data_IF_121683624814
#
_entry.id   IF_121683624814
#
_cell.length_a   1.000
_cell.length_b   1.000
_cell.length_c   1.000
_cell.angle_alpha   90.00
_cell.angle_beta   90.00
_cell.angle_gamma   90.00
#
_symmetry.space_group_name_H-M   'P 1'
#
loop_
_entity.id
_entity.type
_entity.pdbx_description
1 polymer ?
#
# COMPACT_ATOMS: atom_id res chain seq x y z
N UNK A 1 32.08 -26.97 11.39
CA UNK A 1 32.86 -27.63 11.35
C UNK A 1 34.04 -26.96 10.47
N UNK A 2 34.00 -26.13 9.58
CA UNK A 2 35.12 -25.54 8.82
C UNK A 2 36.37 -24.90 9.80
N UNK A 3 35.90 -24.39 11.19
CA UNK A 3 36.63 -23.79 12.43
C UNK A 3 37.40 -24.73 13.46
N UNK A 4 37.18 -26.15 13.50
CA UNK A 4 37.12 -26.94 14.41
C UNK A 4 39.38 -27.22 14.03
N UNK A 5 39.62 -27.09 12.88
CA UNK A 5 40.82 -27.32 11.98
C UNK A 5 41.87 -26.73 12.23
N UNK A 6 41.58 -25.51 13.12
CA UNK A 6 42.46 -24.48 13.12
C UNK A 6 43.04 -24.30 14.12
N UNK A 7 44.51 -24.82 14.55
CA UNK A 7 45.39 -24.97 15.80
C UNK A 7 45.75 -23.27 15.95
N UNK A 8 45.69 -22.16 15.68
CA UNK A 8 46.17 -20.88 16.16
C UNK A 8 44.87 -19.93 16.49
N UNK A 9 45.14 -19.79 18.20
CA UNK A 9 43.88 -18.86 18.64
C UNK A 9 43.20 -17.63 17.37
N UNK A 10 44.47 -16.99 17.06
CA UNK A 10 44.72 -15.45 16.55
C UNK A 10 44.14 -15.91 15.78
N UNK A 11 44.33 -17.17 14.52
CA UNK A 11 43.79 -17.11 12.99
C UNK A 11 42.11 -17.34 13.34
N UNK A 12 41.79 -18.12 14.27
CA UNK A 12 40.08 -17.98 14.66
C UNK A 12 39.41 -16.33 14.96
N UNK A 13 40.36 -15.66 15.64
CA UNK A 13 39.86 -14.30 15.77
C UNK A 13 39.99 -13.31 14.51
N UNK A 14 40.79 -13.81 13.70
CA UNK A 14 40.68 -13.21 12.09
C UNK A 14 40.00 -13.38 11.59
N UNK A 15 39.32 -15.26 11.52
CA UNK A 15 38.42 -15.39 10.99
C UNK A 15 36.71 -15.19 11.27
N UNK A 16 36.83 -14.81 12.53
CA UNK A 16 35.39 -14.49 12.92
C UNK A 16 35.47 -12.76 13.06
N UNK A 17 35.91 -11.85 12.82
CA UNK A 17 36.76 -10.53 12.61
C UNK A 17 35.91 -10.28 11.43
N UNK A 18 36.93 -11.25 10.24
CA UNK A 18 36.45 -10.90 8.70
C UNK A 18 35.13 -11.69 8.36
N UNK A 19 34.66 -12.68 8.64
CA UNK A 19 32.66 -12.77 9.07
C UNK A 19 32.09 -12.03 9.72
N UNK A 20 32.31 -11.51 10.44
CA UNK A 20 31.78 -10.23 11.41
C UNK A 20 31.57 -9.09 9.94
N UNK A 21 33.10 -8.90 9.68
CA UNK A 21 33.06 -7.78 8.64
C UNK A 21 32.35 -7.89 7.32
N UNK A 22 32.32 -8.91 6.89
CA UNK A 22 31.53 -9.87 5.90
C UNK A 22 29.66 -9.63 6.28
N UNK A 23 29.65 -9.78 7.36
CA UNK A 23 28.13 -9.75 7.91
C UNK A 23 27.50 -8.51 7.77
N UNK A 24 28.14 -7.30 8.12
CA UNK A 24 27.95 -5.91 8.37
C UNK A 24 27.36 -5.30 7.35
N UNK A 25 28.27 -5.15 5.94
CA UNK A 25 27.94 -4.49 4.72
C UNK A 25 26.43 -5.19 4.04
N UNK A 26 26.57 -6.34 4.02
CA UNK A 26 25.25 -7.17 3.97
C UNK A 26 23.82 -6.82 4.64
N UNK A 27 24.17 -5.92 5.59
CA UNK A 27 22.91 -5.47 7.16
C UNK A 27 22.60 -4.47 6.70
N UNK A 28 23.36 -3.48 5.86
CA UNK A 28 22.34 -2.22 5.39
C UNK A 28 22.34 -1.79 3.77
N UNK A 29 21.43 -2.66 3.75
CA UNK A 29 20.48 -2.05 2.37
C UNK A 29 19.28 -1.99 2.83
N UNK A 30 19.06 -0.62 4.02
CA UNK A 30 17.70 0.31 4.12
C UNK A 30 17.34 0.96 2.75
N UNK A 31 16.81 0.54 1.76
CA UNK A 31 16.03 1.32 0.94
C UNK A 31 15.61 2.44 1.62
N UNK A 32 16.31 3.84 1.12
CA UNK A 32 15.97 4.90 1.43
C UNK A 32 14.71 5.62 1.32
N UNK A 33 13.89 5.42 1.69
CA UNK A 33 12.45 6.00 1.48
C UNK A 33 12.57 7.75 1.82
N UNK A 34 12.23 8.73 0.87
CA UNK A 34 11.26 9.73 0.80
C UNK A 34 9.80 9.73 1.14
N UNK A 35 9.78 10.84 1.82
CA UNK A 35 8.00 11.29 1.93
C UNK A 35 7.61 12.19 0.58
N UNK A 36 6.47 11.84 0.28
CA UNK A 36 6.39 12.92 -1.02
C UNK A 36 4.81 12.97 -1.11
N UNK A 37 4.62 12.33 0.13
CA UNK A 37 2.82 12.91 0.17
C UNK A 37 2.59 12.58 1.21
N UNK A 38 1.98 13.22 1.97
CA UNK A 38 0.58 12.62 3.33
C UNK A 38 -0.10 13.49 3.25
N UNK A 39 -1.49 12.69 3.34
CA UNK A 39 -2.79 13.29 3.69
C UNK A 39 -3.71 12.14 4.98
N UNK A 40 -4.25 13.33 6.10
CA UNK A 40 -4.67 12.98 6.95
C UNK A 40 -6.36 12.56 7.14
N UNK A 41 -6.75 11.59 7.33
CA UNK A 41 -7.72 11.71 7.30
C UNK A 41 -9.17 11.75 8.81
N UNK A 42 -10.21 12.27 8.81
CA UNK A 42 -11.10 12.49 10.33
C UNK A 42 -11.35 10.88 10.68
N UNK A 43 -10.68 10.57 11.86
CA UNK A 43 -10.72 9.40 12.67
C UNK A 43 -12.61 9.27 12.86
N UNK A 44 -12.46 8.09 12.44
CA UNK A 44 -14.04 7.51 12.97
C UNK A 44 -15.21 8.38 12.17
N UNK A 45 -14.91 8.35 11.03
CA UNK A 45 -15.87 8.72 9.75
C UNK A 45 -16.52 7.58 8.53
N UNK A 46 -15.95 6.71 9.23
CA UNK A 46 -16.32 5.37 8.19
C UNK A 46 -17.66 5.21 8.03
N UNK A 47 -18.92 5.77 8.42
CA UNK A 47 -20.44 5.71 7.86
C UNK A 47 -20.41 6.39 6.83
N UNK A 48 -19.57 6.46 5.84
CA UNK A 48 -20.23 6.60 4.41
C UNK A 48 -21.01 8.00 4.14
N UNK A 49 -22.09 8.30 3.75
CA UNK A 49 -22.97 9.43 3.87
C UNK A 49 -23.27 10.01 5.54
N UNK A 50 -22.85 9.29 6.23
CA UNK A 50 -23.45 10.06 7.75
C UNK A 50 -24.53 8.83 8.35
N UNK A 51 -24.80 7.74 7.96
CA UNK A 51 -25.85 7.50 8.27
C UNK A 51 -25.74 5.69 8.17
N UNK A 52 -24.50 5.04 7.77
CA UNK A 52 -23.80 3.58 7.41
C UNK A 52 -23.96 2.98 8.57
N UNK A 53 -24.46 2.17 8.89
CA UNK A 53 -24.31 0.85 10.09
C UNK A 53 -24.12 -0.12 9.62
N UNK A 54 -22.74 -0.78 10.55
CA UNK A 54 -21.90 -2.17 9.69
C UNK A 54 -23.44 -3.47 10.41
N UNK A 55 -22.94 -4.38 9.17
CA UNK A 55 -23.84 -5.70 9.64
C UNK A 55 -24.10 -5.99 11.07
N UNK A 56 -24.76 -6.76 11.40
CA UNK A 56 -24.84 -7.12 12.70
C UNK A 56 -24.04 -8.46 12.82
N UNK A 57 -23.51 -9.05 11.95
CA UNK A 57 -22.72 -10.32 12.32
C UNK A 57 -21.68 -9.55 13.36
N UNK A 58 -21.33 -10.37 14.19
CA UNK A 58 -20.02 -10.30 15.36
C UNK A 58 -19.02 -9.68 15.06
N UNK A 59 -18.97 -10.01 13.42
CA UNK A 59 -17.58 -9.97 12.89
C UNK A 59 -17.25 -8.36 12.66
N UNK A 60 -17.68 -7.91 12.76
CA UNK A 60 -17.88 -6.22 12.65
C UNK A 60 -18.31 -5.55 13.44
N UNK A 61 -18.84 -5.89 14.16
CA UNK A 61 -19.63 -5.26 15.65
C UNK A 61 -18.24 -5.48 16.78
N UNK A 62 -17.31 -6.45 16.98
CA UNK A 62 -16.95 -6.85 17.52
C UNK A 62 -15.32 -5.44 17.98
N UNK A 63 -14.70 -5.16 16.80
CA UNK A 63 -13.87 -3.98 17.06
C UNK A 63 -13.59 -2.70 16.58
N UNK A 64 -14.74 -1.92 16.19
CA UNK A 64 -15.18 -0.84 15.66
C UNK A 64 -13.97 -0.22 14.69
N UNK A 65 -14.30 0.81 13.62
CA UNK A 65 -13.66 1.37 12.74
C UNK A 65 -13.23 0.88 12.03
N UNK A 66 -13.44 -0.51 11.47
CA UNK A 66 -13.12 -1.58 10.60
C UNK A 66 -12.47 -1.14 9.08
N UNK A 67 -12.97 0.08 8.79
CA UNK A 67 -13.21 0.79 7.45
C UNK A 67 -12.43 2.12 7.21
N UNK A 68 -12.24 2.95 9.04
CA UNK A 68 -11.84 4.17 9.22
C UNK A 68 -10.08 3.96 8.60
N UNK A 69 -10.13 4.87 7.53
CA UNK A 69 -8.60 4.98 7.33
C UNK A 69 -8.48 6.34 7.76
N UNK A 70 -7.03 7.06 8.21
CA UNK A 70 -6.36 7.35 9.01
C UNK A 70 -5.60 8.79 8.40
N UNK A 71 -5.27 7.56 7.34
CA UNK A 71 -4.14 8.33 6.72
C UNK A 71 -3.70 7.61 4.85
N UNK A 72 -3.18 8.21 4.52
CA UNK A 72 -2.47 7.38 3.25
C UNK A 72 -0.77 8.61 3.09
N UNK A 73 0.16 7.35 2.95
CA UNK A 73 1.16 8.10 2.95
C UNK A 73 2.04 8.03 1.54
N UNK A 74 1.97 8.45 0.79
CA UNK A 74 3.10 7.56 -0.18
C UNK A 74 4.74 7.88 0.08
N UNK A 75 5.45 7.70 -0.62
CA UNK A 75 7.41 7.01 0.37
C UNK A 75 8.13 6.86 -1.76
N UNK A 76 8.71 7.18 -1.57
CA UNK A 76 9.01 7.05 -3.35
C UNK A 76 11.02 6.90 -2.56
N UNK A 77 11.73 5.48 -3.43
CA UNK A 77 13.01 5.55 -3.21
C UNK A 77 13.44 5.66 -4.75
N UNK A 78 14.86 4.84 -4.58
CA UNK A 78 15.56 5.11 -6.34
C UNK A 78 14.78 4.38 -7.57
N UNK A 79 13.76 3.24 -6.89
CA UNK A 79 13.31 2.11 -7.70
C UNK A 79 11.98 2.18 -7.54
N UNK A 80 11.52 2.36 -6.77
CA UNK A 80 10.29 1.86 -5.83
C UNK A 80 9.37 3.32 -5.53
N UNK A 81 8.32 3.11 -5.77
CA UNK A 81 7.09 3.86 -4.96
C UNK A 81 6.19 2.75 -3.94
N UNK A 82 5.98 3.61 -2.52
CA UNK A 82 5.58 2.70 -1.46
C UNK A 82 4.14 3.70 -1.00
N UNK A 83 3.28 2.69 -1.27
CA UNK A 83 2.04 3.48 -0.64
C UNK A 83 1.52 2.96 0.66
N UNK A 84 1.74 3.79 1.83
CA UNK A 84 1.13 3.04 3.12
C UNK A 84 -0.38 3.41 3.66
N UNK A 85 -1.56 2.77 3.36
CA UNK A 85 -2.95 3.55 3.67
C UNK A 85 -2.58 2.88 5.67
N UNK A 86 -3.51 3.48 6.57
CA UNK A 86 -3.28 3.91 7.79
C UNK A 86 -4.75 3.30 8.20
N UNK A 87 -5.19 2.24 8.69
CA UNK A 87 -6.50 2.21 9.10
C UNK A 87 -6.13 2.07 11.03
N UNK A 88 -7.49 2.75 11.60
CA UNK A 88 -7.67 2.53 12.68
C UNK A 88 -7.91 1.61 13.69
N UNK A 89 -7.89 -0.21 12.36
CA UNK A 89 -8.11 -1.05 13.20
C UNK A 89 -8.49 -1.98 11.59
N UNK A 90 -7.56 -3.01 11.67
CA UNK A 90 -7.41 -3.86 10.56
C UNK A 90 -7.61 -5.15 11.30
N UNK A 91 -8.51 -6.35 11.20
CA UNK A 91 -9.08 -7.57 11.44
C UNK A 91 -9.26 -8.54 10.29
N UNK A 92 -8.70 -10.00 10.53
CA UNK A 92 -8.90 -10.46 9.70
C UNK A 92 -9.78 -12.30 9.87
N UNK A 93 -10.92 -12.04 10.06
CA UNK A 93 -11.63 -13.10 10.72
C UNK A 93 -12.39 -14.19 9.67
N UNK A 94 -11.08 -14.04 8.52
CA UNK A 94 -11.63 -15.02 7.77
C UNK A 94 -10.00 -15.59 6.86
N UNK A 95 -9.11 -15.30 7.58
CA UNK A 95 -7.70 -16.05 7.26
C UNK A 95 -7.06 -15.25 5.91
N UNK A 96 -7.68 -13.99 5.40
CA UNK A 96 -6.98 -13.89 4.26
C UNK A 96 -5.40 -14.01 3.82
N UNK A 97 -5.01 -13.54 2.61
CA UNK A 97 -3.58 -13.91 2.41
C UNK A 97 -2.73 -13.20 2.81
N UNK A 98 -3.17 -11.43 2.75
CA UNK A 98 -2.47 -10.67 3.10
C UNK A 98 -3.35 -9.82 4.73
N UNK A 99 -3.56 -10.81 5.49
CA UNK A 99 -3.93 -10.67 7.05
C UNK A 99 -4.57 -9.65 7.64
N UNK A 100 -5.53 -9.38 6.10
CA UNK A 100 -6.81 -8.57 6.87
C UNK A 100 -7.63 -9.18 5.90
N UNK A 101 -9.40 -8.96 6.03
CA UNK A 101 -10.54 -9.38 5.39
C UNK A 101 -11.30 -8.95 5.03
N UNK A 102 -11.56 -7.75 6.16
CA UNK A 102 -13.05 -6.74 5.97
C UNK A 102 -12.75 -5.52 4.36
N UNK A 103 -12.21 -4.91 4.85
CA UNK A 103 -11.73 -3.99 3.79
C UNK A 103 -11.74 -3.86 2.35
N UNK A 104 -11.81 -3.40 1.35
CA UNK A 104 -12.05 -3.52 -0.38
C UNK A 104 -11.39 -2.27 -0.39
N UNK A 105 -10.25 -1.67 -1.06
CA UNK A 105 -9.41 -0.57 -1.26
C UNK A 105 -9.25 -0.26 -2.97
N UNK A 106 -10.04 0.45 -3.38
CA UNK A 106 -10.18 1.59 -4.42
C UNK A 106 -8.84 2.75 -4.39
N UNK A 107 -8.15 2.76 -5.81
CA UNK A 107 -6.93 3.48 -5.97
C UNK A 107 -7.30 3.63 -7.41
N UNK A 108 -7.39 5.11 -7.71
CA UNK A 108 -7.82 5.83 -9.09
C UNK A 108 -6.46 6.81 -9.09
N UNK A 109 -5.53 7.09 -10.19
CA UNK A 109 -4.75 7.28 -10.30
C UNK A 109 -4.73 8.38 -11.98
N UNK A 110 -5.11 9.40 -11.56
CA UNK A 110 -4.56 10.12 -12.49
C UNK A 110 -3.25 10.59 -12.96
N UNK A 111 -2.14 10.57 -13.84
CA UNK A 111 -0.46 10.17 -13.75
C UNK A 111 -0.04 10.20 -14.69
N UNK A 112 -0.63 10.53 -15.85
CA UNK A 112 -0.65 10.24 -17.14
C UNK A 112 -1.15 10.96 -18.21
N UNK A 113 -0.91 11.22 -19.44
CA UNK A 113 -1.86 11.93 -20.54
C UNK A 113 -3.32 10.78 -20.96
N UNK A 114 -4.33 11.35 -21.04
CA UNK A 114 -5.86 10.79 -21.75
C UNK A 114 -6.19 10.14 -20.28
N UNK A 115 -6.61 9.02 -20.00
CA UNK A 115 -7.35 8.46 -19.19
C UNK A 115 -9.04 8.15 -19.23
N UNK A 116 -9.54 7.69 -18.06
CA UNK A 116 -11.40 7.57 -18.23
C UNK A 116 -11.79 8.45 -17.16
N UNK A 117 -12.59 8.76 -17.13
CA UNK A 117 -13.44 9.63 -16.29
C UNK A 117 -14.34 8.92 -15.34
N UNK A 118 -14.50 7.79 -16.14
CA UNK A 118 -15.58 6.73 -15.53
C UNK A 118 -15.62 5.42 -14.80
N UNK A 119 -15.89 5.17 -13.35
CA UNK A 119 -15.29 3.75 -12.70
C UNK A 119 -14.82 2.83 -13.63
N UNK A 120 -14.21 2.03 -13.58
CA UNK A 120 -14.06 0.78 -13.75
C UNK A 120 -15.09 -0.40 -14.28
N UNK A 121 -15.54 -0.32 -12.78
CA UNK A 121 -17.15 -0.60 -12.84
C UNK A 121 -17.56 -0.33 -11.71
N UNK A 122 -19.05 -0.36 -11.60
CA UNK A 122 -20.20 0.63 -11.12
C UNK A 122 -20.37 0.01 -9.63
N UNK A 123 -19.18 -0.74 -9.15
CA UNK A 123 -19.30 -1.27 -7.47
C UNK A 123 -20.06 0.22 -6.47
N UNK A 124 -18.78 1.00 -6.23
CA UNK A 124 -18.29 1.90 -5.57
C UNK A 124 -19.96 2.43 -5.61
N UNK A 125 -20.39 2.74 -7.17
CA UNK A 125 -21.75 3.96 -7.04
C UNK A 125 -21.40 5.22 -7.03
N UNK A 126 -20.48 5.60 -7.65
CA UNK A 126 -19.96 7.40 -6.97
C UNK A 126 -19.79 7.39 -8.40
N UNK A 127 -19.46 8.73 -9.22
CA UNK A 127 -18.88 9.48 -9.80
C UNK A 127 -17.79 9.87 -10.08
N UNK A 128 -16.77 10.38 -10.58
CA UNK A 128 -15.54 11.29 -10.83
C UNK A 128 -15.72 12.87 -11.61
N UNK A 129 -15.58 13.43 -11.00
CA UNK A 129 -15.65 15.46 -11.79
C UNK A 129 -14.58 15.15 -12.94
N UNK A 130 -15.12 15.84 -13.80
CA UNK A 130 -14.83 15.35 -15.23
C UNK A 130 -13.33 15.76 -15.45
N UNK A 131 -13.16 16.78 -14.66
CA UNK A 131 -11.47 16.81 -14.67
C UNK A 131 -10.00 15.99 -14.09
N UNK A 132 -10.88 14.83 -13.48
CA UNK A 132 -10.21 13.96 -13.60
C UNK A 132 -9.77 12.50 -14.22
N UNK A 133 -8.84 12.26 -14.77
CA UNK A 133 -9.11 11.28 -15.68
C UNK A 133 -7.85 10.16 -15.12
N UNK A 134 -8.36 9.16 -15.00
CA UNK A 134 -7.47 8.21 -14.49
C UNK A 134 -6.95 7.40 -15.80
N UNK A 135 -5.53 6.88 -15.39
CA UNK A 135 -5.17 6.01 -16.32
C UNK A 135 -4.28 4.73 -15.74
N UNK A 136 -4.84 4.66 -14.34
CA UNK A 136 -4.59 3.44 -13.29
C UNK A 136 -5.53 3.28 -12.47
N UNK A 137 -5.95 1.88 -12.28
CA UNK A 137 -6.99 1.67 -11.45
C UNK A 137 -6.35 0.51 -10.65
N UNK A 138 -6.41 0.86 -9.47
CA UNK A 138 -5.52 -0.51 -8.33
C UNK A 138 -6.71 -0.80 -7.34
N UNK A 139 -7.51 -1.97 -7.28
CA UNK A 139 -8.01 -2.35 -6.64
C UNK A 139 -7.38 -3.71 -5.77
N UNK A 140 -8.13 -3.53 -4.32
CA UNK A 140 -7.07 -4.35 -3.11
C UNK A 140 -8.24 -5.19 -2.57
N UNK A 141 -8.22 -6.49 -2.54
CA UNK A 141 -8.92 -7.13 -0.91
C UNK A 141 -7.85 -7.69 0.30
N UNK A 142 -8.22 -8.59 0.99
CA UNK A 142 -7.53 -9.19 1.51
C UNK A 142 -7.01 -10.49 0.90
N UNK A 143 -7.21 -10.85 -0.17
CA UNK A 143 -6.85 -12.06 -1.09
C UNK A 143 -6.13 -11.60 -2.43
N UNK A 144 -6.15 -10.00 -3.12
CA UNK A 144 -5.71 -9.99 -4.11
C UNK A 144 -5.75 -8.78 -4.18
N UNK A 145 -4.66 -8.40 -5.47
CA UNK A 145 -4.21 -7.11 -5.88
C UNK A 145 -4.72 -7.03 -7.29
N UNK A 146 -5.65 -5.99 -7.62
CA UNK A 146 -5.78 -6.25 -9.03
C UNK A 146 -5.55 -4.92 -9.75
N UNK A 147 -4.99 -4.52 -11.16
CA UNK A 147 -4.78 -3.19 -11.51
C UNK A 147 -5.08 -3.28 -12.88
N UNK A 148 -5.62 -2.23 -13.25
CA UNK A 148 -6.08 -1.90 -14.54
C UNK A 148 -5.54 -0.43 -14.89
N UNK A 149 -5.91 -0.25 -16.35
CA UNK A 149 -5.91 1.01 -17.21
C UNK A 149 -7.44 0.97 -17.85
N UNK A 150 -7.73 2.25 -18.57
CA UNK A 150 -8.77 2.37 -19.18
C UNK A 150 -9.53 1.52 -20.13
N UNK A 151 -8.40 1.04 -21.17
CA UNK A 151 -8.29 -0.35 -22.15
C UNK A 151 -8.28 -2.09 -21.70
N UNK A 152 -8.22 -1.96 -20.02
CA UNK A 152 -8.38 -3.51 -19.87
C UNK A 152 -9.51 -3.70 -19.82
N UNK A 153 -9.56 -4.94 -19.83
CA UNK A 153 -10.66 -5.81 -20.65
C UNK A 153 -11.32 -5.51 -19.41
N UNK A 154 -13.18 -5.64 -19.46
CA UNK A 154 -13.40 -5.10 -17.85
C UNK A 154 -13.96 -7.16 -17.60
N UNK A 155 -14.10 -6.89 -16.29
CA UNK A 155 -14.49 -8.64 -15.93
C UNK A 155 -15.79 -8.52 -16.17
N UNK A 156 -16.95 -10.41 -15.83
CA UNK A 156 -18.25 -10.45 -15.91
C UNK A 156 -18.19 -10.32 -14.86
N UNK A 157 -19.31 -8.86 -14.23
CA UNK A 157 -19.13 -8.98 -12.78
C UNK A 157 -20.67 -9.84 -12.58
N UNK A 158 -21.19 -9.99 -13.45
CA UNK A 158 -22.49 -11.46 -13.12
C UNK A 158 -22.60 -12.65 -13.01
N UNK A 159 -21.18 -13.05 -13.05
CA UNK A 159 -20.86 -14.10 -13.56
C UNK A 159 -20.12 -14.31 -11.78
N UNK A 160 -20.75 -14.67 -10.54
CA UNK A 160 -19.90 -14.74 -9.15
C UNK A 160 -19.07 -16.02 -9.65
N UNK A 161 -19.00 -17.02 -10.55
CA UNK A 161 -17.76 -17.74 -10.50
C UNK A 161 -17.05 -16.77 -11.06
N UNK A 162 -17.06 -16.18 -12.05
CA UNK A 162 -15.43 -15.61 -12.47
C UNK A 162 -14.96 -14.63 -11.72
N UNK A 163 -15.81 -14.02 -10.57
CA UNK A 163 -15.53 -13.07 -9.21
C UNK A 163 -14.56 -14.10 -8.25
N UNK A 164 -15.03 -15.07 -8.55
CA UNK A 164 -14.31 -16.21 -7.22
C UNK A 164 -13.14 -17.01 -7.21
N UNK A 165 -13.15 -17.34 -8.75
CA UNK A 165 -11.71 -18.13 -9.40
C UNK A 165 -10.66 -17.92 -10.36
N UNK A 166 -11.15 -16.46 -10.70
CA UNK A 166 -10.58 -15.94 -11.62
C UNK A 166 -9.51 -14.89 -11.35
N UNK A 167 -8.35 -14.45 -10.89
CA UNK A 167 -7.38 -13.30 -11.00
C UNK A 167 -7.19 -12.53 -12.25
N UNK A 168 -8.26 -11.76 -12.81
CA UNK A 168 -7.85 -10.42 -13.62
C UNK A 168 -7.33 -9.94 -13.29
N UNK A 169 -5.67 -9.75 -13.69
CA UNK A 169 -5.29 -8.62 -12.99
C UNK A 169 -4.37 -8.65 -12.15
N UNK A 170 -3.85 -9.86 -11.63
CA UNK A 170 -2.48 -9.56 -11.18
C UNK A 170 -1.14 -9.54 -11.69
N UNK A 171 -1.02 -8.37 -11.56
CA UNK A 171 0.66 -7.96 -11.65
C UNK A 171 1.38 -8.36 -10.37
N UNK A 172 2.28 -9.24 -10.64
CA UNK A 172 3.30 -9.48 -9.89
C UNK A 172 4.18 -8.45 -9.60
N UNK A 173 4.35 -7.24 -9.93
CA UNK A 173 5.49 -6.27 -9.96
C UNK A 173 4.45 -5.83 -8.83
N UNK A 174 3.37 -5.78 -8.32
CA UNK A 174 3.01 -5.07 -7.15
C UNK A 174 3.04 -6.12 -6.14
N UNK A 175 3.53 -5.63 -4.87
CA UNK A 175 3.39 -6.16 -3.34
C UNK A 175 3.06 -5.52 -2.39
N UNK A 176 2.34 -6.67 -1.46
CA UNK A 176 1.24 -5.79 -0.59
C UNK A 176 1.75 -6.57 0.67
N UNK A 177 1.81 -6.09 1.69
CA UNK A 177 2.02 -6.04 3.10
C UNK A 177 1.50 -5.73 4.26
N UNK A 178 1.16 -6.20 5.37
CA UNK A 178 0.01 -5.64 6.69
C UNK A 178 1.04 -5.36 7.51
N UNK A 179 1.34 -4.56 8.39
CA UNK A 179 1.96 -4.06 9.41
C UNK A 179 0.91 -3.78 10.02
N UNK A 180 0.66 -3.95 11.39
CA UNK A 180 -0.40 -3.87 12.70
C UNK A 180 -1.47 -3.29 11.59
N UNK A 181 -1.95 -2.23 11.52
CA UNK A 181 -2.84 -1.23 11.53
C UNK A 181 -2.77 -0.65 10.06
N UNK A 182 -1.96 -0.94 9.35
CA UNK A 182 -1.20 -0.13 7.83
C UNK A 182 -1.38 -1.47 6.75
N UNK A 183 -2.03 -0.83 5.95
CA UNK A 183 -1.57 -1.51 4.74
C UNK A 183 -0.67 -1.14 3.42
N UNK A 184 0.47 -1.92 2.96
CA UNK A 184 1.62 -1.35 2.38
C UNK A 184 1.60 -1.95 1.26
N UNK A 185 1.71 -1.31 0.44
CA UNK A 185 1.43 -1.26 -1.14
C UNK A 185 2.98 -0.68 -1.93
N UNK A 186 3.67 -1.95 -2.24
CA UNK A 186 4.97 -1.19 -3.12
C UNK A 186 4.67 -1.36 -4.57
N UNK A 187 5.15 -0.78 -5.29
CA UNK A 187 5.40 -0.94 -7.27
C UNK A 187 6.49 -0.44 -7.35
N UNK A 188 6.77 -0.65 -8.72
CA UNK A 188 8.16 -0.02 -9.19
C UNK A 188 7.60 1.16 -9.87
N UNK A 189 8.79 1.62 -10.06
CA UNK A 189 8.71 2.98 -10.88
C UNK A 189 8.14 2.98 -12.06
N UNK A 190 8.67 2.05 -12.64
CA UNK A 190 7.76 2.01 -14.11
C UNK A 190 6.64 1.40 -14.38
N UNK A 191 5.79 1.05 -13.30
CA UNK A 191 4.31 1.07 -13.29
C UNK A 191 3.61 2.32 -13.53
N UNK A 192 4.33 3.52 -12.52
CA UNK A 192 3.47 4.66 -12.34
C UNK A 192 4.07 5.97 -12.78
N UNK A 193 5.35 5.77 -13.34
CA UNK A 193 6.16 6.96 -13.78
C UNK A 193 6.40 8.03 -12.92
N UNK A 194 5.53 8.96 -12.44
CA UNK A 194 5.68 9.85 -11.53
C UNK A 194 4.37 9.86 -11.14
N UNK A 195 4.57 9.93 -9.27
CA UNK A 195 3.87 10.42 -8.89
C UNK A 195 3.29 12.25 -8.97
N UNK A 196 4.33 13.25 -9.32
CA UNK A 196 4.60 14.32 -9.46
C UNK A 196 3.42 14.83 -10.16
N UNK A 197 2.84 16.21 -9.65
CA UNK A 197 1.57 16.52 -10.86
C UNK A 197 -0.03 15.75 -10.49
N UNK A 198 0.30 14.72 -9.80
CA UNK A 198 -0.86 13.53 -10.36
C UNK A 198 -2.03 13.70 -9.46
N UNK A 199 -2.98 13.26 -9.49
CA UNK A 199 -4.57 13.06 -8.95
C UNK A 199 -4.55 11.49 -8.40
N UNK A 200 -5.05 11.59 -7.25
CA UNK A 200 -5.72 10.68 -6.41
C UNK A 200 -6.97 10.36 -5.60
N UNK A 201 -7.96 9.31 -6.08
CA UNK A 201 -8.76 8.91 -5.38
C UNK A 201 -8.82 7.84 -4.78
N UNK A 202 -8.79 8.08 -3.61
CA UNK A 202 -9.21 6.25 -2.81
C UNK A 202 -10.13 6.56 -1.80
N UNK A 203 -10.77 5.07 -2.53
CA UNK A 203 -12.03 4.91 -1.42
C UNK A 203 -11.74 3.50 -0.77
N UNK A 204 -12.58 3.27 0.32
CA UNK A 204 -12.92 2.15 1.22
C UNK A 204 -14.07 1.60 1.33
N UNK A 205 -14.36 0.43 0.66
CA UNK A 205 -15.56 -0.69 0.66
C UNK A 205 -15.32 -1.40 1.45
N UNK A 206 -16.84 -2.10 1.68
CA UNK A 206 -16.67 -3.57 2.72
C UNK A 206 -16.46 -4.55 1.77
N UNK A 207 -15.10 -5.39 1.75
CA UNK A 207 -15.09 -6.45 0.65
C UNK A 207 -16.22 -7.61 0.88
N UNK A 208 -16.81 -7.89 -0.02
CA UNK A 208 -17.96 -8.96 -0.56
C UNK A 208 -17.44 -9.56 -1.25
N UNK A 209 -17.48 -10.81 -1.47
CA UNK A 209 -16.93 -11.62 -2.84
C UNK A 209 -18.40 -11.54 -3.88
N UNK A 210 -18.83 -11.78 -3.03
CA UNK A 210 -20.42 -12.44 -3.68
C UNK A 210 -21.14 -10.84 -3.92
N UNK A 211 -20.72 -9.74 -3.58
CA UNK A 211 -21.16 -8.33 -4.02
C UNK A 211 -20.95 -7.83 -5.32
N UNK A 212 -21.77 -6.94 -5.62
CA UNK A 212 -21.60 -6.45 -7.34
C UNK A 212 -20.37 -5.61 -7.29
N UNK A 213 -19.47 -5.97 -8.05
CA UNK A 213 -18.27 -5.61 -8.33
C UNK A 213 -17.56 -5.26 -6.56
N UNK A 214 -17.49 -6.89 -5.87
CA UNK A 214 -17.15 -7.31 -4.83
C UNK A 214 -17.42 -5.62 -3.35
N UNK A 215 -18.13 -4.91 -4.18
CA UNK A 215 -18.73 -4.02 -2.65
C UNK A 215 -20.27 -4.71 -2.16
N UNK A 216 -20.26 -5.22 -0.66
CA UNK A 216 -21.37 -5.34 0.65
C UNK A 216 -22.62 -4.41 0.11
N UNK A 217 -23.62 -5.01 -0.17
CA UNK A 217 -24.70 -4.60 -0.63
C UNK A 217 -25.32 -3.49 0.72
N UNK A 218 -26.19 -2.84 0.49
CA UNK A 218 -26.67 -1.69 1.40
C UNK A 218 -28.03 -2.90 1.60
N UNK A 219 -29.04 -1.72 2.84
CA UNK A 219 -30.12 -2.82 3.25
C UNK A 219 -30.86 -1.26 4.39
N UNK A 220 -31.93 -1.50 4.14
CA UNK A 220 -32.83 -0.31 4.89
C UNK A 220 -33.06 -0.96 6.02
N UNK A 221 -33.01 -2.24 6.20
CA UNK A 221 -33.16 -2.85 7.45
C UNK A 221 -31.77 -3.70 8.08
N UNK A 222 -31.45 -3.87 9.25
CA UNK A 222 -30.63 -3.66 9.84
C UNK A 222 -30.61 -5.56 9.53
N UNK A 223 -29.40 -5.89 8.89
CA UNK A 223 -29.03 -7.19 8.97
C UNK A 223 -27.46 -7.82 8.82
N UNK A 224 -27.97 -9.38 8.91
CA UNK A 224 -26.24 -9.60 9.72
C UNK A 224 -25.25 -9.43 8.87
N UNK A 225 -25.13 -9.42 7.04
CA UNK A 225 -24.24 -9.11 6.26
C UNK A 225 -24.49 -7.83 4.90
N UNK A 226 -25.25 -7.71 5.36
CA UNK A 226 -25.33 -5.78 4.32
C UNK A 226 -25.37 -4.68 5.68
N UNK A 227 -24.39 -3.80 4.92
CA UNK A 227 -24.74 -2.31 5.69
C UNK A 227 -26.14 -1.68 5.36
N UNK A 228 -26.36 -1.26 6.94
CA UNK A 228 -27.73 -0.57 6.92
C UNK A 228 -27.57 0.53 7.02
N UNK A 229 -28.47 1.11 5.86
CA UNK A 229 -28.77 2.84 5.64
C UNK A 229 -29.94 3.40 6.21
N UNK A 230 -30.29 4.05 7.05
CA UNK A 230 -31.71 4.21 6.94
C UNK A 230 -32.52 5.61 6.04
N UNK A 231 -31.50 5.87 5.46
CA UNK A 231 -32.03 7.05 4.14
C UNK A 231 -32.25 5.70 2.90
N UNK A 232 -33.96 6.00 2.36
CA UNK A 232 -34.05 4.99 1.76
C UNK A 232 -33.66 6.11 0.30
N UNK A 233 -32.31 5.64 -0.28
CA UNK A 233 -31.98 5.99 -1.54
C UNK A 233 -32.21 4.72 -2.23
N UNK A 234 -33.27 4.43 -3.44
CA UNK A 234 -33.08 3.60 -4.42
C UNK A 234 -31.47 3.00 -4.37
N UNK A 235 -31.94 1.43 -3.74
CA UNK A 235 -29.73 0.64 -3.85
C UNK A 235 -29.23 0.96 -5.00
N UNK A 236 -29.62 1.21 -6.12
CA UNK A 236 -29.18 1.61 -7.86
C UNK A 236 -28.68 3.43 -7.29
N UNK A 237 -28.57 3.81 -6.60
CA UNK A 237 -28.08 4.93 -6.36
C UNK A 237 -27.55 5.42 -5.09
N UNK A 238 -27.14 4.93 -3.93
CA UNK A 238 -26.35 5.59 -3.02
C UNK A 238 -25.34 4.40 -3.09
N UNK A 239 -24.06 5.11 -2.42
CA UNK A 239 -22.33 5.20 -2.44
C UNK A 239 -22.36 3.31 -1.96
N UNK A 240 -22.00 2.69 -2.30
CA UNK A 240 -21.21 1.41 -1.30
C UNK A 240 -19.95 1.45 -0.77
N UNK A 241 -19.67 3.01 -0.85
CA UNK A 241 -18.06 3.19 0.30
C UNK A 241 -19.04 3.80 1.50
N UNK A 242 -17.74 3.34 2.76
CA UNK A 242 -17.73 3.56 3.80
C UNK A 242 -16.81 4.80 4.04
N UNK A 243 -15.72 4.87 3.20
CA UNK A 243 -15.01 5.71 3.36
C UNK A 243 -14.35 6.74 2.52
N UNK A 244 -13.40 7.65 2.21
CA UNK A 244 -12.63 8.09 1.20
C UNK A 244 -12.30 9.32 1.83
N UNK A 245 -10.99 9.13 1.21
CA UNK A 245 -9.81 10.53 1.49
C UNK A 245 -10.69 11.75 0.75
N UNK A 246 -10.60 13.00 1.51
CA UNK A 246 -11.41 14.18 1.10
C UNK A 246 -9.94 14.83 1.31
N UNK A 247 -9.81 16.37 0.17
CA UNK A 247 -9.09 17.33 0.61
C UNK A 247 -9.11 18.30 1.88
N UNK A 248 -8.35 18.67 1.88
CA UNK A 248 -8.71 19.21 3.28
C UNK A 248 -9.28 20.37 3.73
N UNK A 249 -10.56 20.43 4.82
CA UNK A 249 -11.38 21.45 4.93
C UNK A 249 -13.18 20.85 4.45
N UNK A 250 -12.54 19.34 3.53
CA UNK A 250 -13.98 18.74 2.91
C UNK A 250 -14.37 17.75 3.97
N UNK A 251 -16.00 17.74 3.72
CA UNK A 251 -16.80 16.63 4.57
C UNK A 251 -16.95 15.87 3.75
N UNK A 252 -16.41 14.27 4.14
CA UNK A 252 -17.00 13.03 3.52
C UNK A 252 -18.45 12.64 3.55
N UNK A 253 -19.22 13.37 4.54
CA UNK A 253 -20.04 13.12 4.56
C UNK A 253 -21.29 14.12 3.62
N UNK A 254 -20.68 15.39 3.17
CA UNK A 254 -21.33 16.29 1.94
C UNK A 254 -20.96 16.25 0.82
N UNK A 255 -19.85 15.37 1.15
CA UNK A 255 -19.64 14.67 -0.04
C UNK A 255 -20.11 13.49 -1.03
N UNK A 256 -20.40 12.59 -0.21
CA UNK A 256 -21.10 11.34 -0.49
C UNK A 256 -22.79 11.27 -0.68
N UNK A 257 -23.25 12.64 0.08
CA UNK A 257 -24.69 12.78 0.15
C UNK A 257 -25.42 12.85 -1.34
N UNK A 258 -26.30 12.02 -1.09
CA UNK A 258 -27.29 12.04 -2.49
C UNK A 258 -27.05 10.87 -3.41
N UNK A 259 -27.13 10.84 -4.48
CA UNK A 259 -27.55 10.00 -5.64
C UNK A 259 -26.10 9.84 -6.94
N UNK A 260 -25.40 8.87 -6.56
CA UNK A 260 -24.12 8.86 -7.26
C UNK A 260 -23.39 10.18 -7.19
N UNK A 261 -22.53 10.16 -5.96
CA UNK A 261 -22.15 11.56 -5.21
C UNK A 261 -20.67 11.82 -6.70
N UNK A 262 -20.84 12.97 -6.84
CA UNK A 262 -19.24 12.99 -7.23
C UNK A 262 -18.18 13.58 -6.26
N UNK A 263 -17.11 12.67 -6.55
CA UNK A 263 -15.46 12.74 -5.69
C UNK A 263 -14.79 13.65 -6.22
N UNK A 264 -14.12 14.23 -5.20
CA UNK A 264 -13.36 15.24 -5.03
C UNK A 264 -11.91 14.01 -5.31
N UNK A 265 -10.66 14.81 -6.06
CA UNK A 265 -9.23 13.92 -6.13
C UNK A 265 -8.61 14.85 -5.05
N UNK A 266 -7.43 13.97 -4.89
CA UNK A 266 -6.22 14.40 -3.96
C UNK A 266 -5.53 15.35 -4.83
N UNK A 267 -4.64 16.17 -4.78
CA UNK A 267 -3.45 16.68 -6.15
C UNK A 267 -2.32 15.85 -4.64
N UNK A 268 -1.32 15.21 -5.90
CA UNK A 268 0.25 14.62 -5.36
C UNK A 268 1.10 15.49 -5.58
N UNK A 269 1.17 16.65 -4.93
CA UNK A 269 2.70 17.75 -5.29
C UNK A 269 3.18 17.00 -4.46
N UNK A 270 4.48 17.35 -4.99
CA UNK A 270 5.86 16.68 -4.48
C UNK A 270 6.85 18.36 -3.80
N UNK A 271 6.49 19.15 -3.98
CA UNK A 271 6.47 20.41 -3.20
C UNK A 271 7.32 20.19 -1.90
N UNK A 272 7.70 18.51 -1.35
CA UNK A 272 8.15 19.08 -0.01
C UNK A 272 9.37 19.60 -0.44
N UNK A 273 10.05 20.22 -0.10
CA UNK A 273 11.31 21.26 0.80
C UNK A 273 12.53 19.90 0.80
N UNK A 274 13.29 19.74 -0.46
CA UNK A 274 14.34 18.35 0.11
C UNK A 274 14.62 18.57 1.00
N UNK A 275 14.46 17.84 2.09
CA UNK A 275 15.20 17.91 3.33
C UNK A 275 16.61 17.86 2.98
N UNK A 276 17.18 19.05 3.89
CA UNK A 276 18.94 19.33 4.01
C UNK A 276 19.86 18.14 4.04
N UNK A 277 20.85 17.42 2.90
CA UNK A 277 21.32 16.32 3.25
C UNK A 277 21.34 15.86 4.96
N UNK A 278 21.87 15.31 5.48
CA UNK A 278 21.90 15.02 7.26
C UNK A 278 23.68 14.65 6.71
N UNK A 279 24.18 15.18 8.28
CA UNK A 279 25.60 14.61 8.38
C UNK A 279 25.75 12.78 8.04
N UNK A 280 24.61 12.12 8.21
CA UNK A 280 24.93 10.53 7.77
C UNK A 280 25.25 10.57 6.20
N UNK A 281 24.12 11.42 5.58
CA UNK A 281 24.27 11.39 3.87
C UNK A 281 25.47 11.83 3.66
N UNK A 282 25.91 12.77 4.08
CA UNK A 282 27.79 13.13 3.47
C UNK A 282 28.33 11.87 3.84
N UNK A 283 28.57 10.82 5.24
CA UNK A 283 29.59 10.07 5.71
C UNK A 283 28.92 8.83 5.16
N UNK A 284 28.09 8.74 4.11
CA UNK A 284 27.58 6.95 3.91
C UNK A 284 28.32 6.74 2.85
N UNK A 285 28.98 7.79 1.54
CA UNK A 285 29.85 7.18 0.39
C UNK A 285 31.05 7.27 1.22
N UNK A 286 31.75 8.34 2.30
CA UNK A 286 32.95 8.03 2.87
C UNK A 286 32.95 6.95 3.63
N UNK A 287 32.13 6.03 4.27
CA UNK A 287 32.15 5.10 5.10
C UNK A 287 32.36 3.47 4.17
N UNK A 288 31.44 3.84 3.29
CA UNK A 288 31.70 2.86 1.71
C UNK A 288 33.11 2.77 1.31
N UNK A 289 33.73 3.79 1.24
CA UNK A 289 35.26 3.77 0.67
C UNK A 289 36.50 3.47 1.69
N UNK A 290 35.76 4.22 3.20
CA UNK A 290 36.64 3.56 3.92
C UNK A 290 36.59 1.88 4.56
N UNK A 291 35.01 1.18 4.72
CA UNK A 291 34.90 -0.04 4.60
C UNK A 291 36.06 -0.56 3.12
N UNK A 292 35.63 -0.19 1.94
CA UNK A 292 36.28 -0.91 0.78
C UNK A 292 38.21 -0.88 1.07
N UNK A 293 38.46 0.30 1.32
CA UNK A 293 39.60 0.13 1.46
C UNK A 293 40.31 -0.55 2.83
N UNK A 294 39.59 -0.92 3.64
CA UNK A 294 40.18 -1.62 4.89
C UNK A 294 39.88 -3.03 4.32
N UNK A 295 38.75 -3.46 3.66
CA UNK A 295 38.66 -4.59 2.98
C UNK A 295 40.26 -4.78 2.27
N UNK A 296 40.26 -3.69 1.41
CA UNK A 296 41.60 -4.03 0.41
C UNK A 296 43.16 -4.41 1.27
N UNK A 297 42.92 -4.10 2.34
CA UNK A 297 43.93 -4.22 3.37
C UNK A 297 44.16 -5.01 3.94
N UNK A 298 43.39 -5.65 4.40
CA UNK A 298 42.81 -7.42 5.41
C UNK A 298 43.43 -8.22 4.19
N UNK A 299 42.65 -8.10 2.80
CA UNK A 299 43.16 -8.79 1.05
C UNK A 299 44.48 -9.14 0.86
N UNK A 300 45.33 -7.87 1.31
CA UNK A 300 46.69 -7.72 1.63
C UNK A 300 47.44 -8.79 2.19
N UNK A 301 47.18 -8.17 3.75
CA UNK A 301 47.80 -8.92 4.92
C UNK A 301 47.91 -10.38 4.62
N UNK A 302 46.24 -10.74 4.40
CA UNK A 302 46.18 -12.64 4.07
C UNK A 302 46.82 -12.93 3.13
N UNK A 303 47.24 -12.35 1.95
CA UNK A 303 47.91 -12.52 0.94
C UNK A 303 49.79 -12.82 1.49
N UNK A 304 49.98 -11.85 1.99
CA UNK A 304 51.74 -11.70 2.34
C UNK A 304 51.62 -12.61 3.61
N UNK A 305 51.02 -12.89 4.43
CA UNK A 305 50.93 -14.25 5.21
C UNK A 305 50.92 -15.40 4.84
N UNK A 306 50.22 -15.74 3.74
CA UNK A 306 49.65 -16.92 2.88
C UNK A 306 51.55 -17.34 1.88
N UNK A 307 51.57 -15.53 1.26
CA UNK A 307 53.13 -15.63 0.19
C UNK A 307 54.26 -16.24 0.98
N UNK A 308 54.28 -15.76 2.18
CA UNK A 308 55.93 -15.65 3.49
C UNK A 308 55.56 -16.61 4.43
N UNK A 309 54.73 -17.91 3.99
CA UNK A 309 54.82 -18.81 5.14
C UNK A 309 55.96 -17.82 6.62
N UNK A 310 54.78 -17.04 7.41
CA UNK A 310 55.59 -16.44 8.72
C UNK A 310 54.99 -18.30 9.53
N UNK A 311 55.80 -18.99 9.23
CA UNK A 311 56.31 -19.87 10.34
C UNK A 311 56.58 -19.86 11.56
N UNK A 312 56.47 -19.18 12.92
CA UNK A 312 56.58 -19.60 13.75
C UNK A 312 55.92 -21.10 14.26
#
# INVERSE_FOLDING_TARGET
MALEDIKIKWQKIIILFIICLFILPAAVRAEDYRVIFNHLDAAGDDYGPGDYQYPQNHIFQNKGHLFDLQAATIFESESEYKIRFSFSNLTDPWGAEYGFSLPLLEIYLDNDQGGSNQLFHSGANVSFNPDFKWNKFIKISGWWIRVFNPNSQKENILNINELSLNEPGTNNNFTLNKVENDIILRMPKSEINSFQNSKMIVLVGSFDPFGYDHFRSLSNSKSYWQIYSEIEIPAAGAPRVLDILVPGGSSQRKVLAGKLPELPHLEVDTDFAESEPTIIDYLKPINRISLSILFSYIVLIIFVIYKFKYNK
#
